data_IF_809936526080
#
_entry.id   IF_809936526080
#
_cell.length_a   1.000
_cell.length_b   1.000
_cell.length_c   1.000
_cell.angle_alpha   90.00
_cell.angle_beta   90.00
_cell.angle_gamma   90.00
#
_symmetry.space_group_name_H-M   'P 1'
#
loop_
_entity.id
_entity.type
_entity.pdbx_description
1 polymer ?
#
# COMPACT_ATOMS: atom_id res chain seq x y z
N UNK A 1 25.09 15.14 -23.21
CA UNK A 1 23.10 14.30 -23.42
C UNK A 1 22.71 14.27 -22.31
N UNK A 2 21.52 15.21 -22.08
CA UNK A 2 21.14 14.58 -20.66
C UNK A 2 20.59 13.17 -20.74
N UNK A 3 20.39 12.62 -19.72
CA UNK A 3 20.19 10.85 -19.71
C UNK A 3 18.76 11.65 -19.57
N UNK A 4 17.91 10.80 -20.21
CA UNK A 4 16.47 10.53 -20.67
C UNK A 4 15.92 10.35 -19.11
N UNK A 5 15.49 10.87 -18.67
CA UNK A 5 15.00 10.27 -17.21
C UNK A 5 13.76 9.22 -17.55
N UNK A 6 14.10 8.62 -17.07
CA UNK A 6 13.30 7.08 -17.53
C UNK A 6 12.01 7.09 -16.57
N UNK A 7 11.11 6.94 -16.90
CA UNK A 7 9.64 6.90 -15.92
C UNK A 7 9.54 5.54 -15.30
N UNK A 8 9.17 5.10 -14.53
CA UNK A 8 9.09 3.97 -13.46
C UNK A 8 8.15 3.25 -13.89
N UNK A 9 8.01 1.83 -14.45
CA UNK A 9 6.88 1.23 -15.14
C UNK A 9 5.80 2.23 -15.71
N UNK A 10 6.41 2.58 -16.67
CA UNK A 10 5.77 2.63 -17.89
C UNK A 10 5.66 2.25 -19.33
N UNK A 11 4.48 1.51 -19.24
CA UNK A 11 4.67 0.53 -20.70
C UNK A 11 4.86 1.73 -22.18
N UNK A 12 5.74 0.54 -23.13
CA UNK A 12 6.05 1.32 -24.20
C UNK A 12 4.91 1.42 -25.08
N UNK A 13 4.69 2.73 -25.39
CA UNK A 13 3.64 3.37 -26.95
C UNK A 13 2.37 3.83 -26.17
N UNK A 14 2.26 4.00 -25.14
CA UNK A 14 1.17 4.35 -24.25
C UNK A 14 0.85 5.65 -24.72
N UNK A 15 0.04 6.27 -25.15
CA UNK A 15 -0.58 7.57 -25.67
C UNK A 15 -1.06 8.24 -24.41
N UNK A 16 0.20 9.42 -23.21
CA UNK A 16 -0.63 9.34 -22.36
C UNK A 16 -1.45 10.79 -22.44
N UNK A 17 -2.25 10.85 -23.77
CA UNK A 17 -2.69 12.59 -23.85
C UNK A 17 -4.37 12.22 -23.71
N UNK A 18 -4.54 10.91 -23.33
CA UNK A 18 -6.14 10.75 -23.68
C UNK A 18 -6.67 11.02 -22.45
N UNK A 19 -8.04 11.18 -22.68
CA UNK A 19 -8.89 11.39 -21.34
C UNK A 19 -8.58 9.59 -20.39
N UNK A 20 -8.53 9.49 -18.92
CA UNK A 20 -8.45 8.65 -18.73
C UNK A 20 -8.26 8.79 -16.90
N UNK A 21 -8.27 7.90 -16.12
CA UNK A 21 -7.84 8.01 -14.67
C UNK A 21 -6.22 7.38 -14.57
N UNK A 22 -5.86 8.28 -13.59
CA UNK A 22 -4.15 8.16 -13.35
C UNK A 22 -4.03 7.97 -11.82
N UNK A 23 -3.58 7.58 -11.24
CA UNK A 23 -2.97 6.76 -9.81
C UNK A 23 -1.47 7.62 -9.76
N UNK A 24 -1.50 8.45 -9.10
CA UNK A 24 0.17 9.55 -8.97
C UNK A 24 0.45 8.94 -7.31
N UNK A 25 1.77 8.46 -7.39
CA UNK A 25 2.51 8.52 -5.83
C UNK A 25 3.42 9.48 -6.41
N UNK A 26 3.72 10.53 -5.17
CA UNK A 26 5.28 10.96 -5.32
C UNK A 26 5.70 10.50 -3.75
N UNK A 27 6.69 10.14 -3.52
CA UNK A 27 7.51 9.70 -2.60
C UNK A 27 8.57 10.25 -1.96
N UNK A 28 8.96 10.76 -0.71
CA UNK A 28 10.03 11.34 -0.23
C UNK A 28 11.35 10.21 -0.30
N UNK A 29 12.52 10.64 -0.44
CA UNK A 29 13.55 9.53 -0.42
C UNK A 29 13.86 9.58 0.51
N UNK A 30 14.09 7.88 1.21
CA UNK A 30 14.67 7.47 2.29
C UNK A 30 13.51 7.07 3.21
N UNK A 31 11.96 7.42 2.57
CA UNK A 31 11.18 7.65 3.71
C UNK A 31 10.70 8.42 4.65
N UNK A 32 11.74 9.36 4.77
CA UNK A 32 11.37 10.56 5.81
C UNK A 32 10.52 10.91 6.08
N UNK A 33 9.77 11.32 7.40
CA UNK A 33 8.40 11.63 7.68
C UNK A 33 8.19 13.62 8.02
N UNK A 34 8.61 14.00 6.40
CA UNK A 34 8.37 15.57 6.43
C UNK A 34 7.28 15.96 6.12
N UNK A 35 6.00 15.18 5.81
CA UNK A 35 5.09 16.09 4.95
C UNK A 35 3.88 15.63 6.34
N UNK A 36 4.12 15.04 7.03
CA UNK A 36 2.91 14.53 8.80
C UNK A 36 3.51 14.14 9.57
N UNK A 37 2.73 13.94 10.48
CA UNK A 37 2.64 12.64 11.71
C UNK A 37 1.33 11.89 11.92
N UNK A 38 1.88 10.75 12.04
CA UNK A 38 0.64 9.76 11.89
C UNK A 38 0.26 9.64 12.96
N UNK A 39 -1.43 10.21 14.02
CA UNK A 39 -2.02 10.22 14.98
C UNK A 39 -2.90 8.93 15.11
N UNK A 40 -2.85 8.66 16.01
CA UNK A 40 -3.55 7.42 16.58
C UNK A 40 -4.19 7.46 17.97
N UNK A 41 -5.61 7.89 17.66
CA UNK A 41 -6.25 8.49 19.12
C UNK A 41 -6.50 7.28 19.54
N UNK A 42 -6.68 7.25 20.98
CA UNK A 42 -7.03 6.36 21.79
C UNK A 42 -6.47 4.64 21.32
N UNK A 43 -5.35 4.73 21.03
CA UNK A 43 -4.49 3.45 20.37
C UNK A 43 -5.39 2.84 19.34
N UNK A 44 -6.39 3.39 18.97
CA UNK A 44 -6.76 2.72 17.77
C UNK A 44 -6.64 3.00 16.81
N UNK A 45 -6.19 2.23 15.56
CA UNK A 45 -5.61 2.31 14.22
C UNK A 45 -6.99 2.57 13.26
N UNK A 46 -8.17 2.44 13.70
CA UNK A 46 -9.72 2.94 12.93
C UNK A 46 -9.07 4.38 12.64
N UNK A 47 -9.17 4.88 13.99
CA UNK A 47 -9.41 6.10 13.72
C UNK A 47 -7.67 6.74 13.83
N UNK A 48 -6.46 6.19 12.76
CA UNK A 48 -5.53 6.73 12.66
C UNK A 48 -5.72 7.85 11.97
N UNK A 49 -4.67 8.92 11.45
CA UNK A 49 -4.93 10.04 10.75
C UNK A 49 -3.53 10.89 10.87
N UNK A 50 -3.41 11.60 9.62
CA UNK A 50 -2.16 12.63 9.29
C UNK A 50 -2.24 13.88 9.62
N UNK A 51 -1.70 14.32 10.68
CA UNK A 51 -1.43 15.80 11.04
C UNK A 51 -0.70 16.05 10.23
N UNK A 52 -0.78 16.99 9.34
CA UNK A 52 0.08 17.58 8.35
C UNK A 52 0.94 18.47 9.15
N UNK A 53 2.19 18.37 8.35
CA UNK A 53 3.00 19.97 8.29
C UNK A 53 3.01 20.79 7.42
N UNK A 54 3.51 21.94 7.64
CA UNK A 54 3.54 23.11 6.90
C UNK A 54 3.94 22.44 5.40
N UNK A 55 4.96 21.94 5.01
CA UNK A 55 5.24 21.10 3.80
C UNK A 55 4.51 20.28 3.50
N UNK A 56 3.69 19.30 4.17
CA UNK A 56 2.73 18.55 3.78
C UNK A 56 1.54 19.41 3.22
N UNK A 57 1.05 20.83 3.72
CA UNK A 57 -0.40 21.70 3.56
C UNK A 57 0.40 21.83 2.26
N UNK A 58 1.68 22.65 2.13
CA UNK A 58 1.78 23.30 0.68
C UNK A 58 2.12 22.30 -0.31
N UNK A 59 2.36 21.17 -0.12
CA UNK A 59 2.19 20.39 -1.64
C UNK A 59 0.89 19.70 -1.75
N UNK A 60 -0.53 19.85 -0.44
CA UNK A 60 -1.85 19.38 -1.24
C UNK A 60 -1.96 20.58 -1.85
N UNK A 61 -1.88 22.16 -1.46
CA UNK A 61 -2.25 23.34 -2.24
C UNK A 61 -2.27 22.78 -3.51
N UNK A 62 -0.26 22.83 -3.79
CA UNK A 62 0.42 22.66 -4.75
C UNK A 62 -0.54 21.72 -6.06
N UNK A 63 -0.69 20.21 -4.91
CA UNK A 63 -1.64 19.76 -6.11
C UNK A 63 -3.12 19.92 -6.44
N UNK A 64 -3.59 20.85 -5.26
CA UNK A 64 -5.17 21.06 -6.23
C UNK A 64 -5.30 22.55 -7.20
N UNK A 65 -3.80 22.98 -6.86
CA UNK A 65 -3.59 24.02 -8.14
C UNK A 65 -3.83 23.39 -9.55
N UNK A 66 -3.19 22.18 -9.54
CA UNK A 66 -3.30 21.78 -11.26
C UNK A 66 -4.66 22.32 -11.85
N UNK A 67 -6.04 22.01 -11.54
CA UNK A 67 -6.94 22.76 -12.57
C UNK A 67 -6.75 23.97 -13.08
N UNK A 68 -6.45 24.53 -12.48
CA UNK A 68 -5.93 26.11 -12.28
C UNK A 68 -5.15 26.27 -13.73
N UNK A 69 -3.54 25.35 -13.71
CA UNK A 69 -2.94 25.61 -14.84
C UNK A 69 -3.43 24.17 -16.06
N UNK A 70 -4.29 23.38 -15.75
CA UNK A 70 -4.54 22.58 -16.75
C UNK A 70 -6.06 21.84 -16.26
N UNK A 71 -7.30 23.12 -16.74
CA UNK A 71 -8.36 23.05 -16.95
C UNK A 71 -9.00 21.40 -17.61
N UNK A 72 -8.14 21.07 -18.23
CA UNK A 72 -8.69 19.16 -18.73
C UNK A 72 -8.32 18.38 -17.30
N UNK A 73 -7.88 18.94 -16.11
CA UNK A 73 -7.27 17.90 -15.49
C UNK A 73 -8.08 18.09 -14.27
N UNK A 74 -8.59 17.08 -13.22
CA UNK A 74 -9.24 17.15 -12.10
C UNK A 74 -8.59 15.93 -11.24
N UNK A 75 -8.53 16.77 -9.96
CA UNK A 75 -8.09 15.94 -8.32
C UNK A 75 -9.10 14.88 -8.05
N UNK A 76 -8.98 13.98 -8.55
CA UNK A 76 -10.69 13.39 -7.59
C UNK A 76 -10.87 12.79 -6.45
N UNK A 77 -9.11 12.79 -6.08
CA UNK A 77 -9.19 11.69 -4.66
C UNK A 77 -7.64 11.97 -4.36
N UNK A 78 -7.17 12.40 -2.83
CA UNK A 78 -5.82 12.18 -2.68
C UNK A 78 -5.41 11.48 -0.83
N UNK A 79 -4.49 11.28 -0.45
CA UNK A 79 -4.03 10.87 0.90
C UNK A 79 -2.68 11.45 0.80
N UNK A 80 -2.07 12.41 1.56
CA UNK A 80 -1.13 12.54 2.45
C UNK A 80 -0.85 11.44 3.30
N UNK A 81 0.35 11.00 3.30
CA UNK A 81 1.04 9.89 4.05
C UNK A 81 2.12 11.30 4.90
N UNK A 82 2.95 10.62 5.78
CA UNK A 82 3.89 11.14 6.29
C UNK A 82 5.35 11.53 5.86
N UNK A 83 5.55 10.16 4.50
CA UNK A 83 6.82 10.37 3.51
C UNK A 83 6.26 10.36 2.45
N UNK A 84 4.60 10.19 1.80
CA UNK A 84 4.56 10.39 0.57
C UNK A 84 3.27 10.71 0.25
N UNK A 85 2.88 10.67 -0.78
CA UNK A 85 1.21 11.67 -1.29
C UNK A 85 1.04 10.60 -2.29
N UNK A 86 -0.36 10.49 -2.13
CA UNK A 86 -1.10 9.43 -3.52
C UNK A 86 -1.96 10.50 -3.39
N UNK A 87 -2.39 10.06 -5.45
CA UNK A 87 -3.40 11.39 -5.71
C UNK A 87 -3.84 10.71 -6.97
N UNK A 88 -5.33 10.75 -7.07
CA UNK A 88 -5.69 10.26 -8.51
C UNK A 88 -6.24 11.28 -9.07
N UNK A 89 -6.05 11.39 -10.30
CA UNK A 89 -5.90 12.34 -10.82
C UNK A 89 -7.18 11.90 -12.46
N UNK A 90 -8.20 12.61 -12.61
CA UNK A 90 -9.06 12.71 -13.93
C UNK A 90 -8.77 13.25 -15.20
N UNK A 91 -8.24 12.82 -16.36
CA UNK A 91 -8.09 13.36 -17.51
C UNK A 91 -9.49 13.82 -18.22
N UNK A 92 -10.36 14.47 -18.11
CA UNK A 92 -11.92 14.73 -18.66
C UNK A 92 -11.67 15.44 -20.29
N UNK A 93 -10.83 15.47 -20.77
CA UNK A 93 -10.67 15.96 -22.94
C UNK A 93 -9.39 16.03 -22.81
N UNK A 94 -8.88 15.35 -24.28
CA UNK A 94 -7.55 15.26 -24.71
C UNK A 94 -6.67 16.85 -23.95
N UNK A 95 -5.98 16.76 -24.06
CA UNK A 95 -5.02 17.51 -23.28
C UNK A 95 -3.29 18.01 -24.65
N UNK A 96 -2.80 19.15 -24.48
CA UNK A 96 -1.85 19.48 -25.46
C UNK A 96 0.06 18.72 -25.02
N UNK A 97 -0.16 18.98 -23.56
CA UNK A 97 1.30 18.19 -23.24
C UNK A 97 1.44 16.62 -22.51
N UNK A 98 -0.13 16.30 -22.34
CA UNK A 98 -0.49 14.83 -22.29
C UNK A 98 -0.43 15.05 -19.78
N UNK A 99 -0.58 13.96 -19.32
CA UNK A 99 -0.64 13.52 -18.03
C UNK A 99 0.44 13.85 -17.52
N UNK A 100 1.60 13.28 -17.83
CA UNK A 100 3.24 13.06 -17.89
C UNK A 100 3.92 14.52 -17.35
N UNK A 101 3.62 15.62 -18.54
CA UNK A 101 3.86 17.21 -18.77
C UNK A 101 3.38 17.79 -16.93
N UNK A 102 2.17 17.53 -16.85
CA UNK A 102 1.35 17.68 -15.79
C UNK A 102 1.71 17.40 -14.77
N UNK A 103 2.29 16.37 -14.43
CA UNK A 103 2.73 15.64 -13.16
C UNK A 103 4.24 15.93 -13.11
N UNK A 104 5.21 16.80 -14.36
CA UNK A 104 6.35 16.65 -13.95
C UNK A 104 5.90 18.20 -13.64
N UNK A 105 5.33 18.79 -14.44
CA UNK A 105 5.02 20.59 -13.47
C UNK A 105 4.90 20.28 -12.16
N UNK A 106 4.23 19.68 -11.54
CA UNK A 106 3.43 19.28 -10.28
C UNK A 106 4.72 18.94 -9.42
N UNK A 107 5.84 18.20 -9.81
CA UNK A 107 6.66 17.57 -9.58
C UNK A 107 8.08 18.53 -9.31
N UNK A 108 8.14 19.54 -10.16
CA UNK A 108 8.89 20.54 -9.96
C UNK A 108 8.75 22.05 -9.29
N UNK A 109 7.42 22.41 -8.96
CA UNK A 109 6.61 22.81 -8.00
C UNK A 109 7.42 22.14 -6.34
N UNK A 110 6.73 20.81 -6.25
CA UNK A 110 7.16 20.18 -5.46
C UNK A 110 8.35 20.32 -4.88
N UNK A 111 9.78 20.31 -5.97
CA UNK A 111 10.79 20.46 -5.98
C UNK A 111 11.18 21.79 -5.25
N UNK A 112 10.36 22.95 -5.91
CA UNK A 112 11.05 23.97 -5.33
C UNK A 112 10.54 24.30 -3.40
N UNK A 113 9.43 23.77 -3.32
CA UNK A 113 8.59 23.80 -1.89
C UNK A 113 9.30 23.10 -1.38
N UNK A 114 10.32 21.67 -1.12
CA UNK A 114 11.27 21.21 -0.62
C UNK A 114 12.36 22.28 -0.29
N UNK A 115 13.29 22.69 -1.66
CA UNK A 115 14.25 23.58 -1.18
C UNK A 115 14.06 24.49 -0.30
N UNK A 116 13.04 25.52 -0.21
CA UNK A 116 12.32 26.33 0.72
C UNK A 116 12.07 25.78 1.97
N UNK A 117 11.72 24.80 2.66
CA UNK A 117 11.54 24.13 3.36
C UNK A 117 13.15 23.57 4.09
N UNK A 118 14.13 23.20 3.38
CA UNK A 118 15.27 23.21 3.62
C UNK A 118 15.94 23.76 4.20
N UNK A 119 16.12 25.52 3.53
CA UNK A 119 16.59 26.26 3.95
C UNK A 119 15.83 27.18 5.08
N UNK A 120 14.79 27.00 5.42
CA UNK A 120 13.68 27.57 5.95
C UNK A 120 14.69 26.44 7.30
N UNK A 121 14.91 25.21 7.62
CA UNK A 121 14.73 24.51 8.54
C UNK A 121 16.71 24.59 8.70
N UNK A 122 17.22 24.92 8.20
CA UNK A 122 18.74 25.15 8.17
C UNK A 122 18.90 26.96 9.29
N UNK A 123 17.92 27.64 9.21
CA UNK A 123 17.74 29.04 9.64
C UNK A 123 17.24 29.03 11.19
N UNK A 124 16.44 28.15 11.21
CA UNK A 124 15.24 28.28 12.57
C UNK A 124 16.38 26.99 13.69
N UNK A 125 16.57 28.27 15.28
CA UNK A 125 17.61 27.63 15.76
C UNK A 125 16.65 26.37 16.40
N UNK A 126 17.53 25.22 16.93
CA UNK A 126 16.83 24.19 17.46
C UNK A 126 15.51 24.65 18.80
N UNK A 127 15.90 25.90 19.55
CA UNK A 127 15.25 26.16 20.74
C UNK A 127 13.62 26.69 20.08
N UNK A 128 13.31 27.43 18.66
CA UNK A 128 12.58 27.82 18.38
C UNK A 128 11.51 26.48 17.86
N UNK A 129 11.83 25.02 17.41
CA UNK A 129 11.54 23.80 17.22
C UNK A 129 10.46 23.14 18.41
N UNK A 130 10.93 23.66 19.31
CA UNK A 130 10.17 22.89 20.43
C UNK A 130 8.72 24.02 21.16
N UNK A 131 9.04 25.34 21.07
CA UNK A 131 8.22 25.96 21.51
C UNK A 131 6.90 25.47 20.50
N UNK A 132 7.03 25.61 19.21
CA UNK A 132 5.94 25.07 18.21
C UNK A 132 5.45 23.93 18.13
N UNK A 133 6.00 22.87 19.22
CA UNK A 133 5.14 21.79 18.75
C UNK A 133 4.55 21.66 20.79
N UNK A 134 4.94 22.60 21.36
CA UNK A 134 4.12 22.85 22.75
C UNK A 134 3.01 23.21 22.43
N UNK A 135 3.25 24.88 21.31
CA UNK A 135 1.71 25.79 21.56
C UNK A 135 0.72 24.52 20.67
N UNK A 136 1.19 23.87 19.67
CA UNK A 136 -0.09 22.81 19.39
C UNK A 136 -0.66 21.64 20.06
N UNK A 137 -0.25 21.08 21.95
CA UNK A 137 -0.43 20.54 22.57
C UNK A 137 -1.95 21.06 23.60
N UNK A 138 -2.19 22.56 23.04
CA UNK A 138 -3.35 22.72 24.21
C UNK A 138 -4.58 23.22 23.52
N UNK A 139 -4.92 23.07 21.63
CA UNK A 139 -6.26 22.71 21.54
C UNK A 139 -6.97 21.66 21.54
N UNK A 140 -7.42 20.77 22.29
CA UNK A 140 -8.74 20.41 22.82
C UNK A 140 -9.93 21.13 22.53
N UNK A 141 -10.50 20.06 21.79
CA UNK A 141 -11.80 20.13 21.32
C UNK A 141 -12.76 20.86 19.71
N UNK A 142 -13.71 19.77 19.18
CA UNK A 142 -14.27 20.44 18.16
C UNK A 142 -13.45 19.76 16.89
N UNK A 143 -14.54 19.37 16.07
CA UNK A 143 -14.53 18.64 14.73
C UNK A 143 -14.11 19.81 14.09
N UNK A 144 -13.58 20.64 12.96
CA UNK A 144 -13.93 21.69 12.27
C UNK A 144 -14.17 21.03 10.83
N UNK A 145 -14.99 21.74 10.54
CA UNK A 145 -15.86 21.99 9.17
C UNK A 145 -14.81 22.43 8.17
N UNK A 146 -15.07 21.14 6.83
CA UNK A 146 -13.68 21.45 6.16
C UNK A 146 -13.98 22.82 5.32
N UNK A 147 -14.82 24.16 5.75
CA UNK A 147 -14.30 25.34 5.30
C UNK A 147 -13.52 26.35 5.49
N UNK A 148 -13.29 25.62 7.16
CA UNK A 148 -12.37 26.93 7.72
C UNK A 148 -10.83 26.53 7.61
N UNK A 149 -10.36 25.28 7.03
CA UNK A 149 -9.33 24.68 6.76
C UNK A 149 -8.59 25.69 5.68
N UNK A 150 -9.07 25.91 4.74
CA UNK A 150 -8.69 27.07 3.20
C UNK A 150 -7.97 28.40 3.44
N UNK A 151 -8.66 28.59 4.55
CA UNK A 151 -8.22 30.08 4.54
C UNK A 151 -6.88 30.08 5.24
N UNK A 152 -6.88 29.47 6.31
CA UNK A 152 -5.56 29.19 6.98
C UNK A 152 -4.22 28.60 6.17
N UNK A 153 -4.37 27.91 5.13
CA UNK A 153 -3.23 27.00 4.18
C UNK A 153 -2.96 27.86 3.35
N UNK A 154 -3.59 29.05 2.42
CA UNK A 154 -3.43 29.86 1.91
C UNK A 154 -2.17 30.89 2.01
N UNK A 155 -2.38 30.85 3.78
CA UNK A 155 -1.81 31.91 4.37
C UNK A 155 -0.06 31.54 4.71
N UNK A 156 -0.06 29.71 5.08
CA UNK A 156 0.98 29.66 5.34
C UNK A 156 2.08 29.01 4.03
N UNK A 157 1.65 28.41 3.06
CA UNK A 157 1.51 28.73 1.51
C UNK A 157 2.36 30.06 1.19
N UNK A 158 1.62 31.11 1.46
CA UNK A 158 2.16 32.36 0.77
C UNK A 158 3.71 32.94 1.61
N UNK A 159 3.51 32.20 2.84
CA UNK A 159 4.29 32.70 4.34
C UNK A 159 5.82 31.83 3.34
N UNK A 160 5.71 30.90 3.43
CA UNK A 160 6.71 29.59 2.81
C UNK A 160 7.16 30.38 1.26
N UNK A 161 6.28 30.59 0.61
CA UNK A 161 6.90 31.51 -0.64
C UNK A 161 7.57 32.64 -0.64
N UNK A 162 6.82 33.69 0.04
CA UNK A 162 7.92 34.63 0.65
C UNK A 162 9.03 34.56 1.37
N UNK A 163 9.35 33.54 2.39
CA UNK A 163 10.21 33.09 3.19
C UNK A 163 11.50 32.79 1.84
N UNK A 164 10.69 31.87 1.32
CA UNK A 164 11.93 31.11 -0.20
C UNK A 164 12.68 32.38 -0.94
N UNK A 165 11.55 33.40 -1.66
CA UNK A 165 12.11 34.43 -2.10
C UNK A 165 13.23 35.76 -1.29
N UNK A 166 12.86 35.54 0.36
CA UNK A 166 13.82 36.33 0.83
C UNK A 166 15.18 34.95 0.96
N UNK A 167 15.03 34.21 1.02
CA UNK A 167 16.24 33.71 1.43
C UNK A 167 17.12 33.52 0.11
N UNK A 168 16.69 33.07 -1.00
CA UNK A 168 17.00 32.98 -2.09
C UNK A 168 17.55 34.65 -2.70
N UNK A 169 17.26 35.78 -2.32
CA UNK A 169 18.07 36.79 -1.64
C UNK A 169 19.35 36.61 -0.79
N UNK A 170 18.77 36.71 -0.09
CA UNK A 170 20.03 36.04 0.99
C UNK A 170 21.20 35.43 0.46
N UNK A 171 20.97 33.99 0.09
CA UNK A 171 21.59 33.60 -0.29
C UNK A 171 22.69 33.21 -1.89
N UNK A 172 22.27 34.48 -2.66
CA UNK A 172 22.30 33.87 -3.77
C UNK A 172 21.70 32.74 -5.03
N UNK A 173 21.37 33.17 -5.70
CA UNK A 173 20.77 32.12 -6.99
C UNK A 173 21.63 30.39 -6.85
N UNK A 174 22.95 31.19 -7.06
CA UNK A 174 23.69 29.69 -6.38
C UNK A 174 23.89 28.98 -5.31
N UNK A 175 23.75 29.78 -4.51
CA UNK A 175 23.71 29.29 -2.91
C UNK A 175 23.04 28.27 -2.62
N UNK A 176 21.39 28.99 -2.97
CA UNK A 176 19.94 28.61 -3.12
C UNK A 176 19.81 27.16 -3.64
N UNK A 177 20.63 26.81 -5.13
CA UNK A 177 20.11 25.83 -6.10
C UNK A 177 21.10 25.06 -5.71
N UNK A 178 21.88 24.98 -4.65
CA UNK A 178 22.65 24.01 -3.98
C UNK A 178 21.94 23.05 -3.11
N UNK A 179 21.18 23.96 -2.81
CA UNK A 179 19.62 22.83 -1.64
C UNK A 179 19.56 21.65 -2.22
N UNK A 180 19.86 20.85 -1.74
CA UNK A 180 19.14 19.58 -1.71
C UNK A 180 17.25 19.50 -2.00
N UNK A 181 16.47 19.36 -2.96
CA UNK A 181 15.17 18.99 -2.92
C UNK A 181 14.94 17.70 -2.03
N UNK A 182 13.72 18.10 -1.44
CA UNK A 182 13.10 16.80 -0.44
C UNK A 182 12.59 15.87 -1.82
N UNK A 183 12.18 16.65 -2.67
CA UNK A 183 11.34 15.34 -3.50
C UNK A 183 12.45 15.45 -5.09
N UNK A 184 13.52 14.25 -4.92
CA UNK A 184 14.33 13.91 -6.07
C UNK A 184 14.08 13.11 -6.59
N UNK A 185 13.19 11.69 -6.13
CA UNK A 185 12.58 11.19 -7.55
C UNK A 185 11.24 11.62 -7.66
N UNK A 186 11.03 11.20 -9.39
CA UNK A 186 9.99 11.53 -10.23
C UNK A 186 8.66 10.46 -9.86
N UNK A 187 7.57 11.42 -9.74
CA UNK A 187 6.21 10.80 -9.40
C UNK A 187 6.25 9.30 -10.17
N UNK A 188 5.56 8.19 -9.24
CA UNK A 188 4.99 7.20 -10.35
C UNK A 188 3.67 7.74 -10.58
N UNK A 189 3.57 7.16 -12.13
CA UNK A 189 2.26 7.26 -12.78
C UNK A 189 1.83 5.97 -13.09
N UNK A 190 0.29 5.87 -12.51
CA UNK A 190 -0.33 4.17 -13.29
C UNK A 190 -1.82 4.35 -13.33
N UNK A 191 -1.39 4.14 -15.14
CA UNK A 191 -3.38 4.82 -15.29
C UNK A 191 -3.92 3.52 -14.98
N UNK A 192 -5.59 4.12 -14.93
CA UNK A 192 -6.18 2.97 -14.70
C UNK A 192 -7.15 2.27 -15.53
N UNK A 193 -7.59 1.19 -15.92
CA UNK A 193 -8.11 1.20 -17.06
C UNK A 193 -9.40 0.32 -16.78
N UNK A 194 -9.85 -0.19 -15.62
CA UNK A 194 -11.05 -1.37 -15.57
C UNK A 194 -11.75 -0.18 -14.73
N UNK A 195 -13.55 -1.03 -14.30
CA UNK A 195 -14.20 0.08 -14.27
C UNK A 195 -14.08 -0.46 -12.41
N UNK A 196 -13.70 -0.90 -11.88
CA UNK A 196 -13.40 -1.45 -10.35
C UNK A 196 -12.16 -0.86 -10.11
N UNK A 197 -11.26 -0.49 -10.71
CA UNK A 197 -9.71 -0.15 -10.40
C UNK A 197 -10.27 1.52 -9.22
N UNK A 198 -11.00 2.11 -9.86
CA UNK A 198 -11.40 3.60 -9.57
C UNK A 198 -11.56 3.16 -7.78
N UNK A 199 -12.60 2.56 -7.83
CA UNK A 199 -13.30 2.61 -6.44
C UNK A 199 -12.14 1.76 -5.29
N UNK A 200 -11.56 0.53 -5.69
CA UNK A 200 -10.20 -0.25 -5.15
C UNK A 200 -9.13 0.79 -4.53
N UNK A 201 -8.72 1.92 -5.60
CA UNK A 201 -7.76 2.74 -4.98
C UNK A 201 -8.39 3.70 -4.75
N UNK A 202 -9.24 4.03 -4.26
CA UNK A 202 -10.15 5.27 -3.28
C UNK A 202 -9.55 4.54 -2.26
N UNK A 203 -10.81 3.24 -1.94
CA UNK A 203 -10.29 2.67 -0.75
C UNK A 203 -9.18 2.33 -0.61
N UNK A 204 -8.44 2.10 -1.20
CA UNK A 204 -6.72 1.38 -1.12
C UNK A 204 -6.26 2.89 -0.10
N UNK A 205 -6.49 4.35 -1.07
CA UNK A 205 -5.36 5.42 -0.19
C UNK A 205 -6.18 5.44 1.38
N UNK A 206 -7.53 6.35 1.41
CA UNK A 206 -8.17 6.32 2.07
C UNK A 206 -7.56 5.40 3.57
N UNK A 207 -7.65 4.03 2.92
CA UNK A 207 -7.00 3.14 4.38
C UNK A 207 -5.53 3.20 5.02
N UNK A 208 -4.65 4.23 4.15
CA UNK A 208 -3.36 3.92 4.26
C UNK A 208 -2.99 4.35 5.63
N UNK A 209 -3.65 5.47 6.57
CA UNK A 209 -3.08 6.04 7.69
C UNK A 209 -3.39 4.51 8.80
N UNK A 210 -4.35 4.01 8.63
CA UNK A 210 -4.87 3.22 9.37
C UNK A 210 -4.19 1.81 9.45
N UNK A 211 -3.55 1.43 8.39
CA UNK A 211 -2.68 0.55 7.66
C UNK A 211 -1.27 1.09 8.67
N UNK A 212 -1.13 1.83 8.39
CA UNK A 212 0.17 2.38 8.79
C UNK A 212 0.55 2.34 10.81
N UNK A 213 -0.50 2.62 10.88
CA UNK A 213 -0.87 2.36 12.30
C UNK A 213 -0.93 1.09 12.69
N UNK A 214 -1.70 0.04 11.95
CA UNK A 214 -1.53 -0.99 12.60
C UNK A 214 -0.21 -2.17 12.27
N UNK A 215 0.46 -1.76 11.64
CA UNK A 215 2.00 -1.99 11.63
C UNK A 215 2.65 -1.65 12.21
N UNK A 216 2.41 -0.38 12.88
CA UNK A 216 3.28 0.15 13.41
C UNK A 216 3.09 -0.75 15.04
N UNK A 217 1.77 -0.63 15.49
CA UNK A 217 1.16 -1.33 16.85
C UNK A 217 1.30 -3.33 16.60
N UNK A 218 1.48 -3.88 15.58
CA UNK A 218 1.51 -5.40 15.24
C UNK A 218 2.85 -5.51 14.37
N UNK A 219 4.00 -4.77 14.47
CA UNK A 219 5.16 -5.64 13.60
C UNK A 219 5.34 -6.88 13.82
N UNK A 220 5.15 -7.47 14.59
CA UNK A 220 5.32 -9.13 14.10
C UNK A 220 4.38 -10.03 13.02
N UNK A 221 3.07 -9.50 13.09
CA UNK A 221 2.25 -10.00 12.11
C UNK A 221 2.99 -9.47 10.35
N UNK A 222 3.62 -8.13 10.18
CA UNK A 222 4.12 -7.77 9.09
C UNK A 222 5.80 -7.98 9.03
N UNK A 223 6.44 -8.49 9.62
CA UNK A 223 7.79 -8.78 9.23
C UNK A 223 7.71 -10.47 9.08
N UNK A 224 8.87 -10.27 7.78
CA UNK A 224 8.86 -11.37 7.61
C UNK A 224 10.14 -12.41 7.87
N UNK A 225 9.26 -13.59 8.38
CA UNK A 225 9.75 -14.49 9.48
C UNK A 225 10.50 -15.41 8.32
N UNK A 226 11.64 -15.49 8.55
CA UNK A 226 12.57 -16.45 7.94
C UNK A 226 12.91 -17.78 8.18
N UNK A 227 13.12 -18.92 7.42
CA UNK A 227 13.58 -20.09 7.87
C UNK A 227 12.40 -21.10 8.63
N UNK A 228 10.69 -20.92 8.74
CA UNK A 228 9.79 -21.63 9.42
C UNK A 228 10.36 -23.00 8.56
N UNK A 229 10.27 -23.96 9.48
CA UNK A 229 10.06 -25.26 8.84
C UNK A 229 9.52 -26.27 9.20
N UNK A 230 8.48 -26.61 7.64
CA UNK A 230 7.17 -27.65 7.79
C UNK A 230 7.66 -28.69 7.05
N UNK A 231 7.16 -30.05 8.03
CA UNK A 231 7.86 -31.34 7.39
C UNK A 231 8.74 -31.54 6.61
N UNK A 232 9.99 -31.06 7.03
CA UNK A 232 11.65 -30.58 6.18
C UNK A 232 11.53 -29.86 5.50
N UNK A 233 10.85 -28.80 4.98
CA UNK A 233 10.89 -27.87 3.67
C UNK A 233 11.12 -26.63 5.01
N UNK A 234 11.82 -25.89 4.56
CA UNK A 234 12.34 -24.20 5.00
C UNK A 234 11.23 -23.41 4.18
N UNK A 235 10.34 -22.38 4.77
CA UNK A 235 9.71 -21.45 4.45
C UNK A 235 10.21 -19.66 4.99
N UNK A 236 9.37 -19.15 3.83
CA UNK A 236 9.52 -17.49 4.77
C UNK A 236 8.21 -17.11 5.07
N UNK A 237 7.76 -16.63 6.39
CA UNK A 237 6.47 -16.06 6.19
C UNK A 237 5.95 -14.77 6.44
N UNK A 238 4.84 -14.40 6.80
CA UNK A 238 4.48 -13.15 7.05
C UNK A 238 2.91 -13.12 7.74
N UNK A 239 2.38 -12.89 8.56
CA UNK A 239 1.62 -12.94 9.40
C UNK A 239 1.32 -13.42 10.44
N UNK A 240 0.39 -14.21 10.86
CA UNK A 240 0.32 -15.21 12.50
C UNK A 240 1.01 -16.34 12.02
N UNK A 241 1.80 -16.92 12.76
CA UNK A 241 2.66 -18.43 12.84
C UNK A 241 2.06 -18.74 14.38
N UNK A 242 1.23 -18.50 14.65
CA UNK A 242 0.43 -19.72 15.46
C UNK A 242 -0.36 -20.10 15.32
N UNK A 243 -0.86 -19.72 13.75
CA UNK A 243 -1.75 -20.46 12.76
C UNK A 243 -1.38 -22.34 12.81
N UNK A 244 -0.20 -22.18 12.49
CA UNK A 244 0.65 -23.52 12.48
C UNK A 244 0.32 -24.03 14.02
N UNK A 245 0.01 -24.13 14.86
CA UNK A 245 -0.24 -24.61 15.55
C UNK A 245 -1.62 -25.07 15.97
N UNK A 246 -2.58 -24.81 14.89
CA UNK A 246 -4.18 -24.96 14.56
C UNK A 246 -4.45 -27.10 14.84
N UNK A 247 -5.40 -27.09 15.16
CA UNK A 247 -5.82 -28.41 15.80
C UNK A 247 -5.80 -29.78 14.54
N UNK A 248 -6.13 -28.72 13.38
CA UNK A 248 -6.32 -29.20 12.43
C UNK A 248 -6.38 -28.62 10.76
N UNK A 249 -5.97 -29.34 9.73
CA UNK A 249 -5.41 -28.43 8.49
C UNK A 249 -5.74 -29.23 7.39
N UNK A 250 -6.30 -28.88 6.33
CA UNK A 250 -6.62 -29.69 5.38
C UNK A 250 -6.77 -28.30 3.66
N UNK A 251 -6.21 -29.18 3.02
CA UNK A 251 -5.59 -28.18 1.48
C UNK A 251 -6.66 -27.70 0.59
N UNK A 252 -6.94 -26.81 0.11
CA UNK A 252 -7.96 -26.49 -0.95
C UNK A 252 -7.17 -25.99 -2.25
N UNK A 253 -7.82 -27.73 -2.75
CA UNK A 253 -7.25 -27.75 -3.96
C UNK A 253 -7.98 -28.07 -5.02
N UNK A 254 -8.14 -27.61 -5.97
CA UNK A 254 -9.68 -27.65 -7.22
C UNK A 254 -9.39 -28.56 -8.01
N UNK A 255 -9.57 -29.71 -7.99
CA UNK A 255 -9.07 -30.88 -8.97
C UNK A 255 -9.41 -30.35 -9.94
N UNK A 256 -8.79 -30.82 -11.21
CA UNK A 256 -9.37 -30.35 -12.96
C UNK A 256 -10.62 -31.17 -13.37
N UNK A 257 -10.52 -32.14 -12.61
CA UNK A 257 -11.83 -33.40 -13.32
C UNK A 257 -12.84 -32.79 -12.56
N UNK A 258 -12.89 -31.82 -11.27
CA UNK A 258 -14.30 -31.04 -11.06
C UNK A 258 -14.91 -30.25 -11.87
N UNK A 259 -13.91 -29.24 -12.25
CA UNK A 259 -13.87 -28.27 -13.30
C UNK A 259 -14.81 -28.52 -14.93
N UNK A 260 -13.77 -29.90 -15.47
CA UNK A 260 -14.43 -30.19 -16.14
C UNK A 260 -15.68 -31.10 -16.10
N UNK A 261 -16.32 -31.57 -15.24
CA UNK A 261 -17.20 -31.97 -14.91
C UNK A 261 -18.60 -30.47 -15.09
N UNK A 262 -17.83 -29.49 -14.09
CA UNK A 262 -19.10 -28.70 -13.60
C UNK A 262 -18.82 -27.71 -15.48
N UNK A 263 -18.12 -27.87 -16.45
CA UNK A 263 -18.70 -27.41 -17.46
C UNK A 263 -19.27 -28.02 -18.87
N UNK A 264 -19.29 -29.34 -18.49
CA UNK A 264 -20.34 -30.25 -18.98
C UNK A 264 -21.41 -30.62 -18.15
N UNK A 265 -22.05 -29.83 -17.05
CA UNK A 265 -22.95 -29.32 -16.62
C UNK A 265 -23.01 -30.34 -15.35
N UNK A 266 -22.17 -30.88 -14.97
CA UNK A 266 -22.12 -31.60 -13.14
C UNK A 266 -21.58 -30.65 -12.89
N UNK A 267 -22.47 -29.08 -12.01
CA UNK A 267 -21.89 -28.22 -11.29
C UNK A 267 -21.71 -28.65 -9.96
N UNK A 268 -22.54 -29.73 -8.88
CA UNK A 268 -22.76 -30.14 -8.04
C UNK A 268 -21.55 -30.57 -7.01
N UNK A 269 -20.68 -31.20 -7.73
CA UNK A 269 -19.71 -31.87 -7.00
C UNK A 269 -18.49 -30.66 -6.54
N UNK A 270 -18.51 -30.03 -8.00
CA UNK A 270 -17.82 -28.62 -7.47
C UNK A 270 -18.35 -27.39 -6.46
N UNK A 271 -19.44 -27.28 -7.14
CA UNK A 271 -20.24 -26.46 -5.42
C UNK A 271 -19.96 -27.22 -4.18
N UNK A 272 -20.39 -28.51 -4.01
CA UNK A 272 -19.81 -29.13 -2.78
C UNK A 272 -18.65 -29.42 -1.96
N UNK A 273 -17.99 -29.65 -3.24
CA UNK A 273 -16.44 -29.30 -2.22
C UNK A 273 -16.04 -27.89 -2.13
N UNK A 274 -16.47 -26.56 -2.81
CA UNK A 274 -16.22 -25.08 -2.03
C UNK A 274 -16.85 -25.33 -0.77
N UNK A 275 -17.85 -25.78 -0.53
CA UNK A 275 -18.72 -25.37 0.46
C UNK A 275 -18.71 -26.00 1.59
N UNK A 276 -17.64 -28.02 1.07
CA UNK A 276 -17.04 -28.09 2.58
C UNK A 276 -16.03 -27.69 3.24
N UNK A 277 -15.38 -26.86 2.09
CA UNK A 277 -14.07 -26.35 2.75
C UNK A 277 -14.44 -25.30 3.57
N UNK A 278 -15.14 -24.31 3.46
CA UNK A 278 -15.90 -23.45 4.08
C UNK A 278 -16.53 -23.64 5.11
N UNK A 279 -17.11 -24.87 5.08
CA UNK A 279 -17.64 -25.49 6.67
C UNK A 279 -16.55 -26.21 7.35
N UNK A 280 -15.61 -26.54 7.09
CA UNK A 280 -14.33 -27.23 7.64
C UNK A 280 -14.06 -25.85 8.27
N UNK A 281 -13.26 -24.86 7.91
CA UNK A 281 -13.17 -23.55 8.36
C UNK A 281 -13.74 -23.10 9.29
N UNK A 282 -14.88 -23.31 9.53
CA UNK A 282 -16.25 -22.58 10.22
C UNK A 282 -15.94 -23.66 11.38
N UNK A 283 -15.51 -24.65 11.18
CA UNK A 283 -16.05 -25.68 12.27
C UNK A 283 -14.09 -25.41 13.10
N UNK A 284 -12.71 -24.57 12.69
CA UNK A 284 -11.87 -24.23 13.20
C UNK A 284 -10.86 -24.71 12.50
N UNK A 285 -10.89 -25.46 11.50
CA UNK A 285 -10.05 -25.97 10.61
C UNK A 285 -9.41 -25.46 10.03
N UNK A 286 -7.53 -25.17 9.48
CA UNK A 286 -6.61 -23.98 9.32
C UNK A 286 -6.52 -24.82 7.76
N UNK A 287 -7.78 -23.80 6.91
CA UNK A 287 -7.02 -23.83 5.28
C UNK A 287 -5.89 -23.72 4.54
N UNK A 288 -5.42 -24.64 3.64
CA UNK A 288 -3.72 -24.35 3.26
C UNK A 288 -3.88 -24.09 1.65
N UNK A 289 -4.07 -23.28 1.40
CA UNK A 289 -3.69 -22.88 -0.27
C UNK A 289 -3.02 -21.99 -1.06
N UNK A 290 -2.44 -22.29 -2.25
CA UNK A 290 -2.05 -21.32 -3.10
C UNK A 290 -3.06 -20.07 -3.46
N UNK A 291 -4.20 -20.85 -3.34
CA UNK A 291 -5.22 -19.72 -3.92
C UNK A 291 -5.50 -19.71 -5.64
N UNK A 292 -4.42 -20.63 -6.38
CA UNK A 292 -4.32 -19.51 -7.72
C UNK A 292 -5.37 -19.83 -8.65
N UNK A 293 -6.78 -20.59 -8.56
CA UNK A 293 -7.77 -21.31 -10.01
C UNK A 293 -8.11 -20.20 -9.05
N UNK A 294 -9.79 -19.99 -10.28
CA UNK A 294 -10.79 -18.76 -9.91
C UNK A 294 -10.90 -19.24 -8.84
N UNK A 295 -11.53 -20.94 -8.77
CA UNK A 295 -12.77 -21.37 -7.77
C UNK A 295 -11.93 -21.77 -6.24
N UNK A 296 -10.62 -21.78 -6.12
CA UNK A 296 -10.24 -21.42 -5.14
C UNK A 296 -9.90 -19.96 -4.35
N UNK A 297 -9.89 -19.47 -5.47
CA UNK A 297 -10.12 -17.87 -4.55
C UNK A 297 -11.43 -17.06 -4.73
N UNK A 298 -12.73 -18.23 -4.72
CA UNK A 298 -13.61 -17.91 -4.54
C UNK A 298 -13.82 -18.31 -2.91
N UNK A 299 -13.53 -19.72 -2.33
CA UNK A 299 -13.49 -20.41 -1.07
C UNK A 299 -12.26 -19.00 -0.34
N UNK A 300 -11.31 -18.74 -1.13
CA UNK A 300 -10.68 -17.70 -0.05
C UNK A 300 -11.67 -16.11 0.12
N UNK A 301 -12.20 -15.67 -1.00
CA UNK A 301 -13.04 -14.76 -0.86
C UNK A 301 -14.43 -14.82 0.88
N UNK A 302 -14.53 -16.33 0.54
CA UNK A 302 -15.90 -16.62 1.27
C UNK A 302 -15.27 -16.70 2.96
N UNK A 303 -13.70 -17.04 3.19
CA UNK A 303 -13.22 -17.20 4.37
C UNK A 303 -12.25 -15.32 5.06
N UNK A 304 -12.34 -15.35 3.69
CA UNK A 304 -12.04 -13.08 4.24
C UNK A 304 -12.96 -12.82 4.52
N UNK A 305 -14.07 -13.11 3.76
CA UNK A 305 -15.77 -12.11 4.00
C UNK A 305 -16.24 -12.81 5.75
N UNK A 306 -16.14 -14.14 5.82
CA UNK A 306 -16.26 -14.47 7.15
C UNK A 306 -15.46 -14.54 8.20
N UNK A 307 -14.38 -14.01 8.13
CA UNK A 307 -13.71 -14.03 9.15
C UNK A 307 -12.59 -14.86 9.60
N UNK A 308 -12.70 -15.80 8.62
CA UNK A 308 -12.14 -17.35 9.06
C UNK A 308 -10.73 -17.12 9.08
N UNK A 309 -9.62 -18.07 9.27
CA UNK A 309 -8.24 -18.52 9.27
C UNK A 309 -8.10 -19.31 8.49
N UNK A 310 -6.91 -18.68 7.46
CA UNK A 310 -6.20 -19.63 6.33
C UNK A 310 -4.55 -19.56 6.65
N UNK A 311 -3.84 -20.31 5.79
CA UNK A 311 -2.29 -20.41 5.45
C UNK A 311 -2.44 -20.04 4.28
N UNK A 312 -1.84 -18.92 3.40
CA UNK A 312 -1.81 -18.88 1.63
C UNK A 312 -0.34 -19.16 1.64
N UNK A 313 0.00 -20.15 0.45
CA UNK A 313 1.36 -19.67 -0.31
C UNK A 313 1.61 -19.10 -1.36
N UNK A 314 2.39 -18.32 -1.86
CA UNK A 314 2.59 -17.41 -2.48
C UNK A 314 3.74 -18.05 -3.30
N UNK A 315 3.52 -17.32 -4.73
CA UNK A 315 4.97 -18.09 -5.99
C UNK A 315 5.91 -17.14 -5.60
N UNK A 316 5.62 -15.95 -5.02
CA UNK A 316 7.50 -15.15 -5.32
C UNK A 316 7.73 -15.04 -3.69
N UNK A 317 9.12 -14.95 -3.12
CA UNK A 317 9.79 -14.67 -2.26
C UNK A 317 9.40 -13.30 -1.41
N UNK A 318 9.45 -12.59 -0.04
CA UNK A 318 9.67 -11.45 0.05
C UNK A 318 10.38 -10.65 0.37
N UNK A 319 9.45 -9.09 -0.09
CA UNK A 319 11.19 -8.20 0.36
C UNK A 319 11.10 -8.12 1.90
N UNK A 320 12.05 -7.24 2.16
CA UNK A 320 11.72 -6.97 3.47
C UNK A 320 11.16 -5.83 4.21
N UNK A 321 10.50 -5.09 3.07
CA UNK A 321 9.47 -4.77 3.70
C UNK A 321 8.47 -4.78 2.86
N UNK A 322 7.75 -6.48 2.53
CA UNK A 322 6.63 -6.85 1.82
C UNK A 322 5.64 -6.51 3.12
N UNK A 323 4.62 -6.04 1.99
CA UNK A 323 2.98 -5.63 2.33
C UNK A 323 2.14 -6.47 1.65
N UNK A 324 1.30 -6.84 2.39
CA UNK A 324 0.01 -7.94 2.09
C UNK A 324 -1.03 -7.16 1.28
N UNK A 325 -1.24 -7.57 -0.03
CA UNK A 325 -2.46 -6.81 -0.63
C UNK A 325 -3.75 -6.57 0.31
N UNK A 326 -4.69 -5.23 -0.01
CA UNK A 326 -5.98 -4.61 0.74
C UNK A 326 -6.41 -6.02 1.54
N UNK A 327 -6.94 -7.04 1.30
CA UNK A 327 -8.05 -7.98 2.06
C UNK A 327 -6.96 -8.35 2.78
N UNK A 328 -5.62 -9.07 2.53
CA UNK A 328 -5.06 -10.30 2.78
C UNK A 328 -4.49 -9.29 4.24
N UNK A 329 -3.84 -7.82 4.21
CA UNK A 329 -3.91 -6.92 4.97
C UNK A 329 -4.43 -7.00 5.89
N UNK A 330 -5.67 -6.80 6.12
CA UNK A 330 -6.54 -6.71 7.02
C UNK A 330 -6.87 -7.81 7.88
N UNK A 331 -6.69 -8.72 7.24
CA UNK A 331 -6.93 -10.33 7.35
C UNK A 331 -5.57 -10.68 8.48
N UNK A 332 -3.93 -10.15 7.94
CA UNK A 332 -3.22 -10.62 8.41
C UNK A 332 -2.69 -9.72 10.10
N UNK A 333 -3.46 -8.36 9.87
CA UNK A 333 -3.17 -7.62 11.24
C UNK A 333 -4.89 -7.81 12.18
N UNK A 334 -5.43 -8.72 11.86
CA UNK A 334 -6.66 -9.15 12.18
C UNK A 334 -5.71 -10.83 12.96
N UNK A 335 -4.82 -11.15 12.68
CA UNK A 335 -3.91 -12.44 13.14
C UNK A 335 -5.07 -13.87 12.18
N UNK A 336 -5.43 -13.54 11.27
CA UNK A 336 -6.01 -14.14 10.82
C UNK A 336 -5.92 -15.63 9.66
N UNK A 337 -4.54 -14.93 8.87
CA UNK A 337 -3.97 -15.01 8.06
C UNK A 337 -2.36 -15.21 8.23
N UNK A 338 -1.64 -16.21 7.88
CA UNK A 338 -0.17 -16.54 7.31
C UNK A 338 0.03 -16.71 5.74
N UNK A 339 0.87 -16.47 5.32
CA UNK A 339 1.40 -16.21 4.12
C UNK A 339 2.64 -16.86 4.57
N UNK A 340 2.88 -17.46 3.75
CA UNK A 340 4.51 -18.51 3.59
C UNK A 340 4.86 -18.90 1.64
N UNK A 341 5.83 -18.85 1.93
CA UNK A 341 7.17 -18.69 0.20
C UNK A 341 8.02 -19.71 0.73
N UNK A 342 7.95 -20.99 -0.32
CA UNK A 342 9.04 -21.41 -0.53
C UNK A 342 10.15 -21.24 -1.09
N UNK A 343 9.87 -19.69 -1.58
CA UNK A 343 11.14 -19.31 -2.66
C UNK A 343 11.87 -18.30 -2.01
N UNK A 344 12.84 -17.81 -2.68
CA UNK A 344 13.38 -16.43 -2.32
C UNK A 344 13.21 -15.47 -3.19
N UNK A 345 12.79 -14.08 -2.91
CA UNK A 345 12.40 -12.64 -3.83
C UNK A 345 13.00 -12.62 -4.83
N UNK A 346 11.87 -12.79 -6.26
CA UNK A 346 12.54 -12.30 -7.80
C UNK A 346 12.31 -11.32 -8.45
N UNK A 347 12.74 -9.85 -8.30
CA UNK A 347 12.20 -8.72 -8.59
C UNK A 347 11.30 -8.87 -10.74
N UNK A 348 11.98 -10.15 -10.72
CA UNK A 348 11.87 -10.09 -12.16
C UNK A 348 10.80 -10.85 -12.72
N UNK A 349 10.26 -11.73 -11.53
CA UNK A 349 8.92 -12.38 -11.87
C UNK A 349 7.83 -11.65 -12.10
N UNK A 350 6.84 -12.29 -12.93
CA UNK A 350 6.11 -11.31 -13.35
C UNK A 350 4.74 -12.45 -13.31
N UNK A 351 5.28 -13.81 -14.19
CA UNK A 351 3.66 -14.70 -13.85
C UNK A 351 4.42 -16.47 -13.05
N UNK A 352 3.40 -16.63 -12.88
CA UNK A 352 3.32 -18.32 -11.81
C UNK A 352 3.48 -19.30 -13.13
N UNK A 353 4.30 -20.09 -13.45
CA UNK A 353 4.56 -21.47 -14.38
C UNK A 353 3.48 -22.35 -13.71
N UNK A 354 3.02 -23.16 -14.84
CA UNK A 354 2.36 -24.51 -14.23
C UNK A 354 2.97 -25.53 -13.30
N UNK A 355 4.57 -25.84 -13.89
CA UNK A 355 4.98 -26.57 -12.83
C UNK A 355 5.06 -25.66 -11.20
N UNK A 356 5.27 -24.56 -11.16
CA UNK A 356 5.07 -23.62 -9.87
C UNK A 356 3.57 -24.29 -8.85
N UNK A 357 2.50 -23.81 -9.95
CA UNK A 357 1.10 -24.39 -9.18
C UNK A 357 1.69 -25.52 -8.79
N UNK A 358 1.64 -26.37 -9.70
CA UNK A 358 1.84 -27.93 -8.90
C UNK A 358 2.92 -28.05 -7.82
N UNK A 359 3.97 -27.76 -8.14
CA UNK A 359 4.53 -27.88 -6.39
C UNK A 359 3.62 -27.18 -5.38
N UNK A 360 3.47 -25.64 -5.84
CA UNK A 360 2.52 -25.16 -4.53
C UNK A 360 1.45 -26.06 -3.90
N UNK A 361 0.82 -26.74 -4.53
CA UNK A 361 -0.30 -27.37 -4.30
C UNK A 361 -0.16 -28.66 -3.50
N UNK A 362 1.14 -29.16 -4.22
CA UNK A 362 1.33 -30.69 -3.38
C UNK A 362 2.13 -29.71 -2.06
N UNK A 363 2.73 -28.74 -1.94
CA UNK A 363 3.37 -28.19 -0.79
C UNK A 363 1.88 -28.29 0.42
N UNK A 364 1.01 -27.55 -0.13
CA UNK A 364 0.42 -27.39 0.80
C UNK A 364 -0.17 -28.64 1.55
N UNK A 365 -0.53 -29.62 0.84
CA UNK A 365 -0.76 -30.83 1.05
C UNK A 365 0.26 -31.58 1.81
N UNK A 366 1.27 -31.10 1.77
CA UNK A 366 2.39 -31.78 2.70
C UNK A 366 2.87 -30.81 3.97
N UNK A 367 2.29 -29.56 3.59
CA UNK A 367 2.36 -29.09 5.08
C UNK A 367 0.91 -29.27 5.71
N UNK A 368 -0.08 -29.45 5.51
CA UNK A 368 -0.96 -30.19 5.94
C UNK A 368 -1.22 -31.33 6.36
N UNK A 369 -0.21 -32.44 6.21
CA UNK A 369 -0.18 -33.99 6.22
C UNK A 369 1.28 -33.87 7.37
N UNK A 370 2.31 -32.64 7.33
CA UNK A 370 3.12 -32.73 8.37
C UNK A 370 2.27 -31.99 9.88
N UNK A 371 1.74 -31.00 9.59
CA UNK A 371 0.85 -30.39 10.90
C UNK A 371 -0.21 -31.25 11.50
N UNK A 372 -0.73 -31.87 10.85
CA UNK A 372 -1.95 -32.90 11.20
C UNK A 372 -1.17 -34.01 12.17
N UNK A 373 0.33 -34.33 11.48
CA UNK A 373 0.94 -35.52 12.16
C UNK A 373 1.52 -35.06 13.70
N UNK A 374 1.66 -34.16 13.26
CA UNK A 374 2.55 -33.27 14.84
C UNK A 374 1.30 -33.06 15.98
N UNK A 375 0.39 -32.53 15.67
CA UNK A 375 -0.82 -32.46 16.38
C UNK A 375 -1.60 -33.55 17.22
N UNK A 376 -1.17 -34.74 16.58
CA UNK A 376 -1.26 -36.17 16.67
C UNK A 376 -0.72 -36.40 17.88
N UNK A 377 0.49 -36.26 17.90
CA UNK A 377 1.59 -36.68 19.09
C UNK A 377 1.75 -35.42 20.36
N UNK A 378 1.31 -34.14 20.08
CA UNK A 378 0.47 -33.35 21.48
C UNK A 378 -0.14 -33.69 22.21
N UNK A 379 -1.06 -34.48 21.48
CA UNK A 379 -2.75 -34.87 22.19
C UNK A 379 -2.44 -36.18 22.50
N UNK A 380 -1.10 -36.84 22.79
CA UNK A 380 -0.90 -38.17 23.23
C UNK A 380 -0.02 -38.11 24.35
N UNK A 381 0.56 -36.94 25.08
CA UNK A 381 1.49 -37.40 26.14
C UNK A 381 0.48 -36.17 27.22
#
# INVERSE_FOLDING_TARGET
>A
MAEQEKWKWQEPGTTWKGIGLYHVTLTIPDRHPLLGQLEVPDNNPALAKVKRTALGNALVDCLLSIPQYHPEVQVLHFCLMPDHLHAVLYVRRIMPIGIRGVVRGFWQAAKKLGRAYTAASLIIPNDIRRNHQEETRNCQGGVPDCQEGNLNLQEETAKLEAFSASLRKQMGDDGYYQLQPVFTEMPFIRPMGRNTQLPNTIHYIDMNPQRLATKRMKPGYFRVQRGIVIGGRSYDGVGNTTLLMAETFAPVHVRRVMVEAAEKGDVEQLRNYKNSCVLSARKGMAMVSPFISTHEKQVMQVLLREQLSFICLTDNGFRDYYKPTNTLFDACAAGRVLILSPWSYDSEKRHISRAECVALNKMAEEICTALNETGIRSSQT
#
